data_IF_437880561315
#
_entry.id   IF_437880561315
#
_cell.length_a   1.000
_cell.length_b   1.000
_cell.length_c   1.000
_cell.angle_alpha   90.00
_cell.angle_beta   90.00
_cell.angle_gamma   90.00
#
_symmetry.space_group_name_H-M   'P 1'
#
loop_
_entity.id
_entity.type
_entity.pdbx_description
1 polymer ?
#
# COMPACT_ATOMS: atom_id res chain seq x y z
N UNK A 1 -11.68 -20.95 -0.22
CA UNK A 1 -11.18 -21.76 1.13
C UNK A 1 -9.05 -21.54 0.68
N UNK A 2 -8.81 -20.19 0.55
CA UNK A 2 -7.19 -20.28 0.35
C UNK A 2 -7.15 -19.44 1.91
N UNK A 3 -6.56 -20.63 2.66
CA UNK A 3 -5.90 -20.18 3.65
C UNK A 3 -4.54 -20.80 3.84
N UNK A 4 -3.45 -20.04 3.95
CA UNK A 4 -1.91 -20.54 4.15
C UNK A 4 -1.04 -20.44 3.46
N UNK A 5 -0.99 -19.85 2.30
CA UNK A 5 0.53 -19.84 1.08
C UNK A 5 0.74 -18.87 1.11
N UNK A 6 1.22 -17.39 1.62
CA UNK A 6 1.61 -16.56 1.12
C UNK A 6 2.77 -16.04 2.03
N UNK A 7 3.95 -15.73 1.41
CA UNK A 7 5.29 -14.94 2.13
C UNK A 7 5.67 -13.68 2.54
N UNK A 8 5.62 -13.00 3.32
CA UNK A 8 5.60 -11.26 3.23
C UNK A 8 7.41 -10.87 3.41
N UNK A 9 7.75 -9.92 3.16
CA UNK A 9 8.77 -9.27 2.96
C UNK A 9 9.13 -7.99 4.22
N UNK A 10 10.53 -8.13 4.96
CA UNK A 10 11.84 -8.88 4.53
C UNK A 10 11.69 -10.40 5.16
N UNK A 11 12.25 -11.49 5.07
CA UNK A 11 12.19 -12.21 5.96
C UNK A 11 13.51 -12.36 7.06
N UNK A 12 13.09 -11.97 8.65
CA UNK A 12 12.08 -13.60 8.78
C UNK A 12 10.51 -12.57 8.99
N UNK A 13 9.31 -12.61 8.09
CA UNK A 13 7.91 -12.71 8.41
C UNK A 13 7.84 -13.67 9.69
N UNK A 14 7.57 -13.20 10.62
CA UNK A 14 7.32 -13.87 11.99
C UNK A 14 5.59 -13.84 11.93
N UNK A 15 5.34 -14.90 11.33
CA UNK A 15 3.59 -14.55 11.88
C UNK A 15 2.99 -14.31 13.44
N UNK A 16 4.40 -14.61 14.38
CA UNK A 16 3.67 -14.03 16.10
C UNK A 16 4.05 -12.83 16.25
N UNK A 17 4.08 -12.09 15.03
CA UNK A 17 4.79 -10.37 15.02
C UNK A 17 3.64 -9.71 14.25
N UNK A 18 2.49 -10.68 14.50
CA UNK A 18 1.04 -9.87 14.21
C UNK A 18 0.97 -9.15 15.66
N UNK A 19 1.80 -7.83 15.98
CA UNK A 19 1.80 -7.37 17.17
C UNK A 19 -0.14 -7.21 17.43
N UNK A 20 -0.54 -7.05 18.73
CA UNK A 20 -1.81 -6.03 19.00
C UNK A 20 -1.86 -5.38 18.31
N UNK A 21 -2.04 -5.19 16.73
CA UNK A 21 -2.37 -3.85 16.46
C UNK A 21 -3.81 -3.56 16.37
N UNK A 22 -4.13 -2.30 16.35
CA UNK A 22 -5.62 -2.12 16.44
C UNK A 22 -5.48 -0.97 15.27
N UNK A 23 -6.84 -1.52 14.71
CA UNK A 23 -6.85 -0.01 13.10
C UNK A 23 -8.12 0.96 13.65
N UNK A 24 -7.84 2.35 13.02
CA UNK A 24 -8.81 2.84 14.09
C UNK A 24 -10.13 2.87 12.70
N UNK A 25 -11.41 2.55 13.10
CA UNK A 25 -12.71 2.57 11.89
C UNK A 25 -13.52 3.26 12.21
N UNK A 26 -14.55 3.79 11.46
CA UNK A 26 -15.99 4.69 11.76
C UNK A 26 -16.45 4.38 10.34
N UNK A 27 -17.88 3.85 10.49
CA UNK A 27 -18.50 3.35 9.63
C UNK A 27 -19.75 4.31 9.47
N UNK A 28 -20.58 4.81 8.70
CA UNK A 28 -22.06 5.20 8.44
C UNK A 28 -22.23 6.23 9.57
N UNK A 29 -23.19 5.49 10.57
CA UNK A 29 -23.49 5.77 11.75
C UNK A 29 -22.86 6.31 12.77
N UNK A 30 -21.68 5.63 12.54
CA UNK A 30 -20.12 5.92 13.91
C UNK A 30 -19.81 7.39 14.04
N UNK A 31 -19.94 7.69 15.38
CA UNK A 31 -20.00 9.42 15.52
C UNK A 31 -18.30 9.63 15.68
N UNK A 32 -17.49 8.68 15.62
CA UNK A 32 -16.09 8.36 16.09
C UNK A 32 -15.45 7.55 15.88
N UNK A 33 -14.33 7.54 15.33
CA UNK A 33 -13.28 6.02 14.86
C UNK A 33 -13.22 5.29 16.26
N UNK A 34 -13.54 4.10 16.31
CA UNK A 34 -13.55 3.14 16.74
C UNK A 34 -12.06 1.90 16.99
N UNK A 35 -11.63 1.85 17.99
CA UNK A 35 -10.15 0.71 17.70
C UNK A 35 -10.92 -0.41 17.85
N UNK A 36 -10.71 -1.25 16.23
CA UNK A 36 -10.91 -2.68 16.26
C UNK A 36 -9.51 -3.49 16.23
N UNK A 37 -9.49 -5.04 16.61
CA UNK A 37 -8.08 -5.97 16.39
C UNK A 37 -8.48 -6.05 15.02
N UNK A 38 -7.32 -6.79 14.31
CA UNK A 38 -7.29 -6.64 12.94
C UNK A 38 -8.24 -7.92 12.42
N UNK A 39 -8.54 -9.19 13.53
CA UNK A 39 -9.54 -10.23 12.89
C UNK A 39 -10.51 -9.96 13.27
N UNK A 40 -10.80 -8.39 13.80
CA UNK A 40 -12.73 -7.75 13.59
C UNK A 40 -12.74 -7.07 12.63
N UNK A 41 -11.07 -6.59 11.88
CA UNK A 41 -11.47 -5.28 10.84
C UNK A 41 -11.19 -6.28 9.60
N UNK A 42 -10.50 -7.33 9.34
CA UNK A 42 -10.78 -8.34 8.42
C UNK A 42 -12.38 -8.99 7.95
N UNK A 43 -12.89 -9.37 9.14
CA UNK A 43 -14.39 -9.46 9.43
C UNK A 43 -14.98 -8.22 8.62
N UNK A 44 -14.78 -7.19 9.16
CA UNK A 44 -15.76 -6.35 8.91
C UNK A 44 -15.38 -5.65 7.00
N UNK A 45 -14.53 -5.68 6.91
CA UNK A 45 -14.16 -5.02 5.48
C UNK A 45 -13.85 -6.51 4.41
N UNK A 46 -13.93 -7.43 5.00
CA UNK A 46 -13.77 -8.93 3.84
C UNK A 46 -12.36 -8.83 3.43
N UNK A 47 -11.57 -7.90 3.48
CA UNK A 47 -9.97 -7.89 3.34
C UNK A 47 -9.25 -8.91 3.92
N UNK A 48 -8.07 -9.50 4.26
CA UNK A 48 -6.55 -10.20 4.14
C UNK A 48 -6.17 -8.78 4.91
N UNK A 49 -6.04 -8.60 6.14
CA UNK A 49 -4.92 -7.50 6.67
C UNK A 49 -3.52 -8.09 6.66
N UNK A 50 -2.63 -7.23 5.80
CA UNK A 50 -1.14 -7.25 5.76
C UNK A 50 -0.44 -6.08 6.01
N UNK A 51 0.85 -6.31 6.75
CA UNK A 51 1.58 -4.90 7.34
C UNK A 51 2.81 -4.65 6.06
N UNK A 52 2.95 -5.62 5.14
CA UNK A 52 4.23 -5.74 4.13
C UNK A 52 3.79 -6.40 3.22
N UNK A 53 4.30 -5.99 1.65
CA UNK A 53 4.09 -7.07 0.37
C UNK A 53 4.18 -8.08 0.84
N UNK A 54 3.05 -9.29 0.10
CA UNK A 54 2.92 -10.46 0.22
C UNK A 54 3.53 -11.54 -0.99
N UNK A 55 3.84 -12.48 -1.19
CA UNK A 55 3.95 -13.42 -2.40
C UNK A 55 3.69 -14.35 -2.33
N UNK A 56 3.17 -15.20 -3.63
CA UNK A 56 2.52 -16.43 -3.23
C UNK A 56 3.52 -17.49 -3.35
N UNK A 57 4.89 -17.23 -3.65
CA UNK A 57 5.94 -18.36 -3.49
C UNK A 57 7.10 -17.53 -2.33
N UNK A 58 7.98 -18.61 -1.92
CA UNK A 58 9.23 -17.99 -1.53
C UNK A 58 10.06 -18.28 -3.04
N UNK A 59 10.16 -19.10 -3.92
CA UNK A 59 10.59 -19.10 -5.14
C UNK A 59 9.96 -17.76 -6.34
N UNK A 60 8.79 -17.07 -6.07
CA UNK A 60 8.20 -16.57 -6.90
C UNK A 60 9.28 -15.00 -6.33
N UNK A 61 9.51 -14.60 -4.67
CA UNK A 61 9.84 -13.73 -4.08
C UNK A 61 11.17 -13.59 -4.75
N UNK A 62 12.40 -14.57 -4.86
CA UNK A 62 13.75 -14.63 -5.18
C UNK A 62 13.56 -14.60 -6.71
N UNK A 63 12.47 -15.05 -7.30
CA UNK A 63 12.69 -14.42 -8.62
C UNK A 63 12.59 -13.28 -9.22
N UNK A 64 11.76 -12.40 -8.54
CA UNK A 64 11.13 -10.61 -8.23
C UNK A 64 12.57 -10.61 -7.94
N UNK A 65 13.37 -10.54 -6.75
CA UNK A 65 14.48 -9.69 -6.50
C UNK A 65 15.25 -10.19 -7.71
N UNK A 66 15.66 -11.35 -8.32
CA UNK A 66 16.83 -11.48 -9.05
C UNK A 66 16.38 -10.20 -10.46
N UNK A 67 15.11 -10.78 -10.72
CA UNK A 67 14.53 -9.59 -12.06
C UNK A 67 14.85 -8.34 -11.73
N UNK A 68 14.47 -7.18 -10.62
CA UNK A 68 14.79 -6.10 -10.31
C UNK A 68 16.22 -5.88 -9.74
N UNK A 69 17.34 -6.90 -8.98
CA UNK A 69 18.41 -6.78 -9.13
C UNK A 69 19.20 -6.35 -10.51
N UNK A 70 18.65 -7.24 -11.42
CA UNK A 70 19.19 -6.89 -12.97
C UNK A 70 18.19 -5.59 -13.58
N UNK A 71 17.26 -5.14 -13.11
CA UNK A 71 16.94 -3.75 -13.87
C UNK A 71 17.44 -2.87 -12.91
N UNK A 72 17.55 -3.43 -11.93
CA UNK A 72 18.94 -1.79 -11.34
C UNK A 72 20.07 -1.85 -11.82
N UNK A 73 20.91 -3.13 -11.65
CA UNK A 73 22.37 -2.81 -12.89
C UNK A 73 21.90 -2.29 -14.04
N UNK A 74 21.19 -2.88 -14.68
CA UNK A 74 20.50 -2.26 -16.25
C UNK A 74 20.83 -0.44 -16.13
N UNK A 75 20.63 -0.21 -15.38
CA UNK A 75 19.51 1.50 -15.03
C UNK A 75 18.13 1.21 -15.48
N UNK A 76 17.85 0.99 -15.37
CA UNK A 76 15.82 0.87 -15.27
C UNK A 76 15.27 1.00 -14.05
N UNK A 77 16.13 1.31 -13.42
CA UNK A 77 15.73 1.58 -11.74
C UNK A 77 16.23 2.47 -11.49
N UNK A 78 15.66 3.92 -10.88
CA UNK A 78 15.86 4.99 -10.72
C UNK A 78 16.97 5.16 -9.31
N UNK A 79 18.17 5.40 -9.67
CA UNK A 79 19.21 5.06 -7.87
C UNK A 79 18.57 5.71 -6.86
N UNK A 80 17.60 7.35 -7.64
CA UNK A 80 16.53 7.85 -6.41
C UNK A 80 15.82 6.88 -5.24
N UNK A 81 15.34 5.76 -6.31
CA UNK A 81 14.85 4.86 -5.14
C UNK A 81 15.51 3.79 -3.97
N UNK A 82 17.09 3.93 -4.19
CA UNK A 82 17.58 3.01 -3.13
C UNK A 82 18.05 4.41 -1.48
N UNK A 83 18.18 5.69 -2.38
CA UNK A 83 18.16 7.38 -1.07
C UNK A 83 16.77 7.26 -0.58
N UNK A 84 15.41 6.59 -0.98
CA UNK A 84 14.45 6.70 -0.43
C UNK A 84 14.32 5.57 0.25
N UNK A 85 14.71 4.59 -0.05
CA UNK A 85 14.88 2.55 0.68
C UNK A 85 15.71 2.90 1.61
N UNK A 86 16.80 3.78 1.70
CA UNK A 86 17.28 3.71 2.80
C UNK A 86 16.82 5.28 4.34
N UNK A 87 16.08 5.97 3.32
CA UNK A 87 15.74 6.89 4.18
C UNK A 87 14.17 6.74 4.93
N UNK A 88 13.44 5.93 4.69
CA UNK A 88 12.41 4.91 5.28
C UNK A 88 12.78 3.38 5.78
N UNK A 89 13.49 3.04 5.48
CA UNK A 89 13.71 1.71 5.97
C UNK A 89 13.32 1.33 7.45
N UNK A 90 13.50 2.47 8.52
CA UNK A 90 13.13 1.50 9.84
C UNK A 90 11.24 1.38 9.64
N UNK A 91 10.50 2.49 9.01
CA UNK A 91 9.31 2.31 8.77
C UNK A 91 8.98 1.28 7.94
N UNK A 92 9.17 0.60 6.62
CA UNK A 92 9.41 -0.09 5.82
C UNK A 92 9.32 -1.39 7.27
N UNK A 93 10.45 -1.58 7.60
CA UNK A 93 10.90 -2.77 8.63
C UNK A 93 9.70 -2.98 9.74
N UNK A 94 8.78 -1.93 9.90
CA UNK A 94 8.16 -1.64 11.27
C UNK A 94 6.94 -2.56 10.28
N UNK A 95 6.43 -2.69 9.10
CA UNK A 95 5.01 -2.09 8.34
C UNK A 95 4.29 -1.10 9.49
N UNK A 96 4.70 0.16 9.13
CA UNK A 96 4.82 1.07 10.26
C UNK A 96 3.69 2.00 9.29
N UNK A 97 2.49 2.55 10.07
CA UNK A 97 1.43 3.08 9.32
C UNK A 97 1.30 4.56 10.46
N UNK A 98 1.30 5.79 9.45
CA UNK A 98 0.59 6.73 10.61
C UNK A 98 -0.02 6.44 11.63
N UNK A 99 -0.26 7.78 12.14
CA UNK A 99 -1.64 7.61 13.41
C UNK A 99 -2.95 8.08 12.54
N UNK A 100 -3.53 7.62 11.69
CA UNK A 100 -5.01 7.33 10.86
C UNK A 100 -5.95 6.87 11.32
N UNK A 101 -6.94 6.74 10.55
CA UNK A 101 -8.18 6.20 11.12
C UNK A 101 -9.30 6.39 9.46
N UNK A 102 -9.41 4.93 9.15
CA UNK A 102 -10.32 4.93 8.08
C UNK A 102 -11.97 5.24 8.45
N UNK A 103 -12.20 6.25 7.78
CA UNK A 103 -13.56 6.85 8.12
C UNK A 103 -14.49 6.73 6.93
N UNK A 104 -15.75 6.26 7.25
CA UNK A 104 -16.84 5.93 6.18
C UNK A 104 -17.30 7.34 5.61
N UNK A 105 -17.20 7.89 4.26
CA UNK A 105 -17.24 8.86 4.05
C UNK A 105 -18.80 9.42 2.94
N UNK A 106 -18.80 8.60 2.61
CA UNK A 106 -20.49 8.48 1.43
C UNK A 106 -20.78 7.75 0.62
N UNK A 107 -22.05 6.94 0.39
CA UNK A 107 -22.14 5.55 -0.48
C UNK A 107 -20.96 5.47 -1.99
N UNK A 108 -21.41 5.97 -2.48
CA UNK A 108 -20.12 6.60 -3.75
C UNK A 108 -18.73 5.96 -3.79
N UNK A 109 -18.33 6.80 -2.79
CA UNK A 109 -16.97 6.41 -2.38
C UNK A 109 -16.70 5.31 -1.78
N UNK A 110 -17.37 5.46 -0.23
CA UNK A 110 -16.95 4.30 0.24
C UNK A 110 -16.49 5.19 1.78
N UNK A 111 -15.26 4.27 1.87
CA UNK A 111 -13.86 4.89 2.72
C UNK A 111 -13.11 5.56 2.45
N UNK A 112 -12.42 6.48 3.47
CA UNK A 112 -11.05 7.33 2.95
C UNK A 112 -10.24 7.15 4.51
N UNK A 113 -9.20 7.86 4.62
CA UNK A 113 -7.84 8.00 5.23
C UNK A 113 -7.92 9.02 5.41
N UNK A 114 -8.03 9.28 7.02
CA UNK A 114 -7.65 10.69 7.75
C UNK A 114 -6.54 10.70 8.39
N UNK A 115 -5.96 11.89 8.71
CA UNK A 115 -5.10 12.02 9.75
C UNK A 115 -5.67 12.36 11.23
N UNK A 116 -5.05 11.61 12.34
CA UNK A 116 -5.54 11.64 13.86
C UNK A 116 -4.53 12.16 14.12
N UNK A 117 -3.50 12.61 13.53
CA UNK A 117 -2.45 13.41 14.08
C UNK A 117 -1.61 14.49 12.91
N UNK A 118 -1.07 15.64 13.38
CA UNK A 118 -0.61 16.77 12.48
C UNK A 118 0.47 15.72 11.48
N UNK A 119 0.58 16.21 10.41
CA UNK A 119 1.94 15.65 9.42
C UNK A 119 2.30 16.29 8.60
N UNK A 120 3.67 16.38 8.58
CA UNK A 120 5.04 17.58 7.77
C UNK A 120 5.39 16.62 6.66
N UNK A 121 5.62 18.09 5.91
CA UNK A 121 6.13 17.26 4.25
C UNK A 121 7.24 16.67 4.69
N UNK A 122 7.33 15.25 3.74
CA UNK A 122 8.46 14.72 3.55
C UNK A 122 7.71 13.54 4.82
N UNK A 123 6.88 13.46 5.00
CA UNK A 123 6.80 12.62 6.43
C UNK A 123 6.08 11.48 5.92
N UNK A 124 6.49 9.62 6.37
CA UNK A 124 6.28 8.55 6.04
C UNK A 124 4.59 8.62 6.29
N UNK A 125 3.51 8.01 5.70
CA UNK A 125 2.35 7.14 6.17
C UNK A 125 2.10 6.45 6.42
N UNK A 126 2.70 5.36 5.15
CA UNK A 126 2.49 3.83 5.02
C UNK A 126 3.07 3.75 3.35
N UNK A 127 3.38 1.98 3.71
CA UNK A 127 3.52 1.34 2.56
C UNK A 127 1.88 1.57 1.96
N UNK A 128 2.04 1.70 0.81
CA UNK A 128 1.11 0.75 -0.33
C UNK A 128 1.18 -0.72 -0.32
N UNK A 129 0.88 -1.79 0.49
CA UNK A 129 0.94 -2.93 0.20
C UNK A 129 -0.65 -4.01 -0.36
N UNK A 130 -0.02 -5.03 -0.69
CA UNK A 130 -0.61 -6.00 -1.46
C UNK A 130 -0.03 -7.16 -1.73
N UNK A 131 -0.65 -8.12 -1.97
CA UNK A 131 0.10 -9.54 -3.16
C UNK A 131 0.43 -9.56 -4.12
N UNK A 132 1.96 -9.29 -4.59
CA UNK A 132 2.43 -9.14 -5.82
C UNK A 132 2.45 -10.51 -6.76
N UNK A 133 1.61 -10.30 -7.88
CA UNK A 133 1.02 -11.07 -8.48
C UNK A 133 1.74 -10.94 -10.20
N UNK A 134 1.58 -11.72 -10.91
CA UNK A 134 2.22 -11.90 -11.82
C UNK A 134 1.03 -11.74 -13.31
N UNK A 135 0.96 -10.75 -13.55
CA UNK A 135 -0.41 -9.97 -14.79
C UNK A 135 0.07 -10.38 -15.88
N UNK A 136 -0.38 -10.99 -16.73
CA UNK A 136 -0.28 -11.53 -18.35
C UNK A 136 -0.50 -10.48 -18.92
N UNK A 137 -0.21 -9.69 -20.03
CA UNK A 137 -0.45 -8.45 -20.77
C UNK A 137 -1.88 -8.36 -21.35
N UNK A 138 -2.56 -9.74 -21.73
CA UNK A 138 -3.96 -9.98 -22.15
C UNK A 138 -5.13 -9.91 -21.27
N UNK A 139 -4.59 -9.40 -19.84
CA UNK A 139 -5.41 -9.49 -19.04
C UNK A 139 -5.48 -8.38 -17.95
N UNK A 140 -5.32 -7.25 -19.08
CA UNK A 140 -4.97 -5.05 -18.28
C UNK A 140 -6.11 -5.65 -17.71
N UNK A 141 -8.06 -5.77 -18.40
CA UNK A 141 -8.76 -5.67 -17.70
C UNK A 141 -9.04 -6.63 -16.25
N UNK A 142 -8.14 -7.13 -15.47
CA UNK A 142 -8.46 -7.39 -13.80
C UNK A 142 -7.83 -6.20 -13.61
N UNK A 143 -7.13 -5.39 -13.53
CA UNK A 143 -6.91 -4.12 -12.91
C UNK A 143 -7.91 -3.30 -12.14
N UNK A 144 -8.27 -3.60 -10.85
CA UNK A 144 -9.63 -2.54 -10.58
C UNK A 144 -8.56 -1.68 -9.51
N UNK A 145 -9.83 -1.01 -9.34
CA UNK A 145 -9.12 0.83 -8.33
C UNK A 145 -8.53 0.68 -7.69
N UNK A 146 -8.48 -0.96 -6.80
CA UNK A 146 -6.94 -0.86 -6.00
C UNK A 146 -6.27 -1.58 -6.26
N UNK A 147 -5.56 -1.72 -7.85
CA UNK A 147 -4.39 -2.78 -8.05
C UNK A 147 -3.49 -1.60 -8.25
N UNK A 148 -2.09 -1.55 -7.85
CA UNK A 148 -1.26 -0.83 -7.98
C UNK A 148 -0.36 -1.60 -8.99
N UNK A 149 -0.39 -1.07 -9.86
CA UNK A 149 1.26 -1.13 -10.67
C UNK A 149 2.17 -1.71 -10.18
N UNK A 150 3.15 -2.45 -9.97
CA UNK A 150 4.34 -2.73 -9.59
C UNK A 150 5.60 -2.31 -10.55
N UNK A 151 6.46 -1.23 -9.59
CA UNK A 151 7.16 0.04 -10.44
C UNK A 151 8.20 -1.36 -11.12
N UNK A 152 7.79 -2.27 -12.03
CA UNK A 152 9.14 -2.67 -12.66
C UNK A 152 9.11 -1.95 -14.52
N UNK A 153 9.80 -2.09 -15.26
CA UNK A 153 10.32 -1.21 -16.15
C UNK A 153 8.99 -1.70 -17.30
N UNK A 154 8.58 -0.80 -18.34
CA UNK A 154 7.99 -0.85 -19.74
C UNK A 154 8.02 -1.99 -20.25
N UNK A 155 9.22 -3.02 -20.60
CA UNK A 155 9.04 -4.35 -21.14
C UNK A 155 8.69 -5.64 -19.84
N UNK A 156 8.99 -5.44 -18.81
CA UNK A 156 8.04 -6.22 -17.58
C UNK A 156 7.13 -6.06 -16.70
N UNK A 157 5.88 -5.26 -17.49
CA UNK A 157 4.50 -4.95 -17.56
C UNK A 157 3.80 -6.44 -16.89
N UNK A 158 4.54 -7.15 -15.87
CA UNK A 158 4.07 -8.38 -15.72
C UNK A 158 3.66 -8.79 -13.89
N UNK A 159 3.53 -7.34 -13.46
CA UNK A 159 3.56 -7.09 -11.81
C UNK A 159 2.42 -5.92 -11.28
N UNK A 160 1.49 -6.88 -10.67
CA UNK A 160 0.53 -6.07 -9.92
C UNK A 160 0.98 -6.25 -8.44
N UNK A 161 -0.01 -5.17 -7.77
CA UNK A 161 0.12 -5.08 -6.40
C UNK A 161 -1.65 -5.25 -5.90
N UNK A 162 -2.00 -6.73 -6.24
CA UNK A 162 -3.31 -6.66 -5.67
C UNK A 162 -3.80 -6.22 -4.14
N UNK A 163 -4.06 -5.32 -3.95
CA UNK A 163 -4.61 -4.17 -2.68
C UNK A 163 -6.03 -4.69 -2.41
N UNK A 164 -6.94 -5.48 -3.18
CA UNK A 164 -8.36 -5.84 -3.12
C UNK A 164 -8.66 -7.11 -1.82
N UNK A 165 -7.41 -8.17 -2.07
CA UNK A 165 -7.31 -9.03 -1.54
C UNK A 165 -6.60 -8.84 -0.01
N UNK A 166 -5.66 -8.40 -0.26
CA UNK A 166 -4.45 -7.59 1.00
C UNK A 166 -4.67 -6.71 1.06
N UNK A 167 -4.74 -5.94 2.42
CA UNK A 167 -4.60 -4.71 2.33
C UNK A 167 -4.31 -4.17 3.76
N UNK A 168 -3.59 -2.90 3.81
CA UNK A 168 -3.90 -2.06 5.29
C UNK A 168 -4.66 -1.13 5.42
N UNK A 169 -3.99 0.16 6.23
CA UNK A 169 -5.20 1.26 6.20
C UNK A 169 -4.26 2.26 4.98
N UNK A 170 -3.80 2.40 4.15
CA UNK A 170 -2.57 3.09 3.25
C UNK A 170 -3.84 2.46 1.86
N UNK A 171 -4.52 1.05 1.79
CA UNK A 171 -5.25 0.74 0.29
C UNK A 171 -6.28 1.64 0.63
N UNK A 172 -6.90 2.00 1.61
CA UNK A 172 -8.06 3.37 1.75
C UNK A 172 -7.72 4.63 1.34
N UNK A 173 -6.87 5.23 1.06
CA UNK A 173 -6.51 6.30 0.97
C UNK A 173 -7.03 6.65 -1.00
N UNK A 174 -7.68 7.53 -0.62
CA UNK A 174 -8.34 7.84 -2.11
C UNK A 174 -7.46 8.93 -3.09
N UNK A 175 -7.83 8.91 -4.11
CA UNK A 175 -7.65 9.53 -5.28
C UNK A 175 -8.27 11.42 -5.13
N UNK A 176 -7.45 12.44 -5.39
CA UNK A 176 -7.20 13.63 -5.56
C UNK A 176 -6.51 14.01 -7.18
N UNK A 177 -7.21 15.27 -7.45
CA UNK A 177 -6.34 15.64 -8.11
C UNK A 177 -5.70 17.01 -8.15
N UNK A 178 -5.59 16.81 -6.81
CA UNK A 178 -4.84 18.44 -5.20
C UNK A 178 -5.00 17.34 -4.95
N UNK A 179 -3.69 16.54 -4.57
CA UNK A 179 -3.51 15.48 -3.20
C UNK A 179 -2.75 16.82 -2.35
N UNK A 180 -2.73 15.97 -1.26
CA UNK A 180 -1.94 16.17 -0.06
C UNK A 180 -0.56 15.02 0.03
N UNK A 181 -0.71 14.00 -0.50
CA UNK A 181 0.30 12.72 -0.09
C UNK A 181 0.44 12.40 -1.62
N UNK A 182 2.18 11.86 -1.86
CA UNK A 182 2.30 11.42 -3.24
C UNK A 182 2.57 10.06 -2.96
N UNK A 183 2.76 9.04 -4.01
CA UNK A 183 3.53 8.00 -4.13
C UNK A 183 5.12 8.38 -4.28
N UNK A 184 6.07 7.68 -4.04
CA UNK A 184 7.21 7.50 -4.19
C UNK A 184 7.62 6.05 -3.84
N UNK A 185 8.93 5.28 -4.99
CA UNK A 185 9.16 4.13 -5.35
C UNK A 185 10.45 4.34 -4.31
N UNK A 186 10.33 3.26 -3.49
CA UNK A 186 11.62 2.64 -2.94
C UNK A 186 12.75 1.44 -3.16
N UNK A 187 13.83 1.56 -2.98
CA UNK A 187 14.38 0.55 -2.98
C UNK A 187 14.94 -0.45 -1.53
N UNK A 188 14.30 -1.31 -1.02
CA UNK A 188 15.03 -2.08 0.18
C UNK A 188 14.83 -3.16 0.09
N UNK A 189 16.07 -3.65 0.61
CA UNK A 189 16.06 -5.69 0.45
C UNK A 189 16.18 -6.10 -0.77
N UNK A 190 16.28 -5.13 -1.87
CA UNK A 190 16.22 -5.70 -3.26
C UNK A 190 14.60 -5.71 -3.74
N UNK A 191 14.27 -5.41 -2.67
CA UNK A 191 12.24 -5.09 -3.34
C UNK A 191 12.38 -4.04 -3.60
N UNK A 192 11.59 -3.54 -4.21
CA UNK A 192 10.70 -1.86 -4.88
C UNK A 192 9.52 -1.93 -3.71
N UNK A 193 9.46 -0.90 -3.33
CA UNK A 193 8.55 -0.91 -2.36
C UNK A 193 7.66 0.49 -2.99
N UNK A 194 6.07 0.95 -2.75
CA UNK A 194 5.22 1.88 -2.78
C UNK A 194 4.91 2.86 -1.85
N UNK A 195 6.09 3.70 -1.41
CA UNK A 195 5.59 4.22 -0.06
C UNK A 195 4.46 6.07 -0.56
N UNK A 196 3.76 6.07 0.43
CA UNK A 196 2.73 7.39 0.55
C UNK A 196 3.29 7.94 1.83
N UNK A 197 3.60 9.76 1.22
CA UNK A 197 4.27 10.30 2.02
C UNK A 197 3.56 12.04 1.60
N UNK A 198 3.71 12.32 2.94
CA UNK A 198 3.20 13.68 2.93
C UNK A 198 3.51 14.69 2.19
N UNK A 199 3.44 15.85 1.04
CA UNK A 199 3.82 16.59 0.14
C UNK A 199 3.44 18.26 0.93
N UNK A 200 2.64 18.25 1.62
CA UNK A 200 2.39 19.40 2.30
C UNK A 200 1.98 18.89 3.96
N UNK A 201 1.80 20.07 4.89
CA UNK A 201 1.21 19.97 5.70
C UNK A 201 0.09 19.28 5.87
N UNK A 202 -0.27 18.21 6.41
CA UNK A 202 -1.81 17.73 6.86
C UNK A 202 -2.18 17.97 8.45
N UNK A 203 -3.44 18.08 8.43
CA UNK A 203 -3.96 18.56 9.83
C UNK A 203 -4.54 17.78 10.18
N UNK A 204 -4.97 17.38 11.63
CA UNK A 204 -5.79 16.52 12.30
C UNK A 204 -6.94 16.57 11.67
N UNK A 205 -7.42 15.35 11.76
CA UNK A 205 -8.81 15.23 10.82
C UNK A 205 -9.13 15.63 9.26
N UNK A 206 -7.81 15.85 8.56
CA UNK A 206 -7.75 15.84 7.19
C UNK A 206 -7.84 14.56 6.39
N UNK A 207 -8.18 14.74 5.21
CA UNK A 207 -8.30 13.37 4.35
C UNK A 207 -7.19 13.10 3.58
N UNK A 208 -6.37 11.86 4.01
CA UNK A 208 -4.92 11.84 3.00
C UNK A 208 -5.78 11.92 1.99
N UNK A 209 -4.98 12.01 0.64
CA UNK A 209 -5.48 11.94 -0.93
C UNK A 209 -3.82 11.64 -1.53
N UNK A 210 -3.73 11.02 -2.56
CA UNK A 210 -2.76 10.86 -3.58
C UNK A 210 -3.28 10.69 -5.37
N UNK A 211 -2.58 11.24 -5.97
CA UNK A 211 -2.89 10.55 -7.30
C UNK A 211 -2.69 9.62 -7.63
N UNK A 212 -3.34 8.89 -8.26
CA UNK A 212 -3.47 7.26 -8.54
C UNK A 212 -2.97 7.19 -10.11
N UNK A 213 -2.77 8.56 -10.80
CA UNK A 213 -2.29 8.59 -11.98
C UNK A 213 -3.38 8.60 -13.21
N UNK A 214 -2.48 8.41 -14.57
CA UNK A 214 -3.58 8.68 -16.04
C UNK A 214 -4.34 7.47 -16.01
N UNK A 215 -3.65 5.94 -15.62
CA UNK A 215 -4.09 4.67 -15.70
C UNK A 215 -5.71 4.43 -14.99
N UNK A 216 -6.30 5.76 -14.23
CA UNK A 216 -7.14 5.22 -13.52
C UNK A 216 -8.62 5.92 -14.15
N UNK A 217 -9.77 5.02 -14.52
CA UNK A 217 -10.86 5.79 -15.99
C UNK A 217 -11.79 6.03 -15.33
N UNK A 218 -11.89 6.79 -13.83
CA UNK A 218 -13.02 6.87 -12.75
C UNK A 218 -12.99 8.10 -12.46
N UNK A 219 -12.65 9.19 -13.31
CA UNK A 219 -12.95 10.88 -12.95
C UNK A 219 -14.06 11.22 -12.45
N UNK A 220 -15.10 10.78 -12.30
CA UNK A 220 -16.72 11.26 -11.62
C UNK A 220 -16.71 11.40 -10.54
N UNK A 221 -15.60 10.57 -9.77
CA UNK A 221 -15.66 10.37 -8.16
C UNK A 221 -14.75 10.94 -7.29
N UNK A 222 -14.26 12.37 -8.00
CA UNK A 222 -13.16 13.45 -7.55
C UNK A 222 -12.46 14.25 -8.48
#
# INVERSE_FOLDING_TARGET
>A
MLKENYFPEPLPYDPEFKKAREIKIAFKWDKLARRVRVKEFEKLTHVNYIDHLAFPSRKFCYELINEIKKGFDEGEIDKQAEWFGFQYRNELLQGKVADVSIRFIHDRIGFGVFADSPLKPGEFIGEYVGMILKVSRYFSSYINPYCFRYPLNKKLFNYTIDAESFANEVSFINHSKSPNAESIITLNHHLLHIVIRAIRPIETGEEITFDYGNDFLDDSLR
#
